data_IF_822667102560
#
_entry.id   IF_822667102560
#
_cell.length_a   1.000
_cell.length_b   1.000
_cell.length_c   1.000
_cell.angle_alpha   90.00
_cell.angle_beta   90.00
_cell.angle_gamma   90.00
#
_symmetry.space_group_name_H-M   'P 1'
#
loop_
_entity.id
_entity.type
_entity.pdbx_description
1 polymer ?
#
# COMPACT_ATOMS: atom_id res chain seq x y z
N UNK A 1 -17.51 2.06 -32.78
CA UNK A 1 -18.42 2.12 -31.52
C UNK A 1 -17.44 1.51 -30.12
N UNK A 2 -16.92 2.79 -29.33
CA UNK A 2 -15.96 2.35 -28.63
C UNK A 2 -16.87 2.32 -27.00
N UNK A 3 -17.23 1.03 -26.58
CA UNK A 3 -17.52 0.62 -25.28
C UNK A 3 -16.68 1.22 -24.18
N UNK A 4 -16.69 2.52 -23.70
CA UNK A 4 -15.75 2.77 -22.36
C UNK A 4 -16.68 2.84 -21.38
N UNK A 5 -16.42 1.45 -20.89
CA UNK A 5 -17.31 0.98 -19.36
C UNK A 5 -16.66 1.97 -18.59
N UNK A 6 -17.26 2.47 -17.91
CA UNK A 6 -16.45 3.63 -17.01
C UNK A 6 -17.15 2.63 -15.75
N UNK A 7 -15.90 2.71 -15.37
CA UNK A 7 -15.50 1.73 -13.75
C UNK A 7 -16.27 2.88 -12.59
N UNK A 8 -17.84 2.75 -12.61
CA UNK A 8 -18.76 3.27 -11.31
C UNK A 8 -17.90 2.64 -10.33
N UNK A 9 -16.79 3.24 -9.74
CA UNK A 9 -16.43 2.87 -8.01
C UNK A 9 -17.13 3.60 -7.48
N UNK A 10 -18.43 2.95 -6.62
CA UNK A 10 -19.25 3.42 -6.31
C UNK A 10 -18.53 4.07 -4.99
N UNK A 11 -18.66 4.93 -4.20
CA UNK A 11 -17.56 5.33 -2.83
C UNK A 11 -17.84 4.48 -1.83
N UNK A 12 -16.84 3.82 -1.24
CA UNK A 12 -17.33 2.82 -0.23
C UNK A 12 -17.67 3.75 1.22
N UNK A 13 -18.31 3.51 1.21
CA UNK A 13 -19.03 4.36 3.00
C UNK A 13 -17.64 4.18 4.11
N UNK A 14 -17.46 4.98 4.47
CA UNK A 14 -16.15 4.92 5.42
C UNK A 14 -16.83 3.77 6.48
N UNK A 15 -16.38 3.87 7.58
CA UNK A 15 -16.21 2.85 8.86
C UNK A 15 -16.74 3.75 9.71
N UNK A 16 -16.17 4.65 9.48
CA UNK A 16 -16.52 5.98 10.12
C UNK A 16 -18.05 7.08 10.07
N UNK A 17 -18.79 6.23 9.24
CA UNK A 17 -19.72 7.05 8.44
C UNK A 17 -20.95 7.01 9.48
N UNK A 18 -21.05 5.79 10.22
CA UNK A 18 -22.57 5.81 11.03
C UNK A 18 -21.94 4.83 11.85
N UNK A 19 -22.61 4.96 12.88
CA UNK A 19 -22.20 4.21 14.45
C UNK A 19 -22.47 2.56 13.69
N UNK A 20 -23.35 2.14 12.47
CA UNK A 20 -23.78 0.83 12.41
C UNK A 20 -22.04 0.39 11.54
N UNK A 21 -21.82 0.91 10.81
CA UNK A 21 -20.52 1.04 9.97
C UNK A 21 -19.58 0.64 10.63
N UNK A 22 -19.60 1.01 11.95
CA UNK A 22 -18.49 1.17 13.12
C UNK A 22 -18.78 0.26 13.58
N UNK A 23 -20.12 -0.60 14.38
CA UNK A 23 -19.75 -1.50 14.88
C UNK A 23 -19.64 -2.86 13.99
N UNK A 24 -19.86 -2.75 12.56
CA UNK A 24 -20.14 -3.56 11.60
C UNK A 24 -18.02 -4.11 11.49
N UNK A 25 -17.68 -2.98 11.33
CA UNK A 25 -15.83 -2.98 10.87
C UNK A 25 -15.28 -3.18 12.39
N UNK A 26 -16.16 -3.23 13.61
CA UNK A 26 -15.50 -4.17 15.14
C UNK A 26 -15.76 -5.49 14.90
N UNK A 27 -16.83 -5.70 14.86
CA UNK A 27 -17.19 -7.40 14.30
C UNK A 27 -16.10 -7.80 13.39
N UNK A 28 -15.94 -7.27 12.28
CA UNK A 28 -14.68 -7.42 11.59
C UNK A 28 -13.36 -7.89 12.30
N UNK A 29 -12.86 -6.30 12.36
CA UNK A 29 -11.67 -6.45 12.99
C UNK A 29 -11.45 -7.98 14.09
N UNK A 30 -12.68 -8.33 14.76
CA UNK A 30 -12.30 -9.06 15.79
C UNK A 30 -11.79 -10.17 15.17
N UNK A 31 -12.48 -10.88 14.27
CA UNK A 31 -12.70 -11.97 13.88
C UNK A 31 -10.92 -12.09 12.80
N UNK A 32 -10.70 -10.70 12.61
CA UNK A 32 -9.29 -10.68 11.79
C UNK A 32 -7.89 -10.87 12.89
N UNK A 33 -8.18 -10.42 13.84
CA UNK A 33 -7.02 -9.93 14.74
C UNK A 33 -7.62 -11.62 15.42
N UNK A 34 -8.05 -12.54 15.54
CA UNK A 34 -7.88 -13.54 16.11
C UNK A 34 -7.19 -14.46 15.16
N UNK A 35 -7.30 -14.09 14.14
CA UNK A 35 -6.69 -14.98 12.73
C UNK A 35 -4.93 -15.19 12.92
N UNK A 36 -4.95 -16.79 12.71
CA UNK A 36 -3.22 -16.74 12.65
C UNK A 36 -2.54 -16.25 11.56
N UNK A 37 -3.57 -15.60 10.12
CA UNK A 37 -3.04 -15.37 8.85
C UNK A 37 -2.61 -13.48 9.39
N UNK A 38 -3.03 -12.73 9.76
CA UNK A 38 -2.42 -11.69 9.83
C UNK A 38 -1.35 -11.46 10.57
N UNK A 39 -0.32 -10.07 10.32
CA UNK A 39 0.43 -9.95 10.59
C UNK A 39 0.44 -9.72 12.54
N UNK A 40 1.86 -9.64 13.18
CA UNK A 40 1.42 -9.37 14.65
C UNK A 40 0.91 -7.91 14.90
N UNK A 41 1.33 -7.15 14.34
CA UNK A 41 0.81 -5.64 14.71
C UNK A 41 -0.63 -5.52 14.52
N UNK A 42 -1.47 -6.36 14.05
CA UNK A 42 -3.10 -6.69 13.81
C UNK A 42 -3.75 -7.64 14.76
N UNK A 43 -3.10 -8.59 15.98
CA UNK A 43 -3.51 -9.81 16.46
C UNK A 43 -3.54 -9.35 17.77
N UNK A 44 -5.18 -10.14 18.51
CA UNK A 44 -5.39 -10.08 19.63
C UNK A 44 -5.81 -8.27 19.72
N UNK A 45 -6.28 -8.51 20.96
CA UNK A 45 -6.97 -7.14 21.56
C UNK A 45 -6.30 -5.68 21.53
N UNK A 46 -5.03 -6.43 21.46
CA UNK A 46 -3.80 -4.68 21.33
C UNK A 46 -3.99 -4.59 19.70
N UNK A 47 -4.37 -5.23 18.95
CA UNK A 47 -4.57 -5.08 17.41
C UNK A 47 -5.66 -4.83 16.67
N UNK A 48 -7.01 -4.63 17.86
CA UNK A 48 -7.93 -3.91 17.37
C UNK A 48 -8.22 -3.03 16.47
N UNK A 49 -7.57 -1.96 16.84
CA UNK A 49 -7.46 -0.61 16.43
C UNK A 49 -6.90 -0.03 14.82
N UNK A 50 -6.18 -1.24 14.74
CA UNK A 50 -4.77 -1.49 13.48
C UNK A 50 -5.74 -1.87 12.85
N UNK A 51 -6.56 -3.06 13.01
CA UNK A 51 -7.59 -3.57 11.83
C UNK A 51 -8.46 -2.30 11.41
N UNK A 52 -8.87 -1.87 12.33
CA UNK A 52 -10.28 -1.32 12.17
C UNK A 52 -9.45 0.01 10.91
N UNK A 53 -8.55 0.44 11.19
CA UNK A 53 -7.86 1.51 10.41
C UNK A 53 -7.18 0.84 8.94
N UNK A 54 -7.12 -0.96 8.97
CA UNK A 54 -6.71 -1.31 8.01
C UNK A 54 -8.02 -1.32 7.19
N UNK A 55 -8.94 -1.93 7.68
CA UNK A 55 -10.26 -2.10 7.12
C UNK A 55 -10.66 -0.83 6.05
N UNK A 56 -10.86 0.59 6.60
CA UNK A 56 -11.17 1.74 6.27
C UNK A 56 -10.02 2.07 5.25
N UNK A 57 -9.01 1.71 5.39
CA UNK A 57 -7.82 2.01 4.29
C UNK A 57 -8.36 1.03 2.89
N UNK A 58 -8.72 -0.44 3.38
CA UNK A 58 -9.20 -1.05 2.50
C UNK A 58 -10.39 -0.59 1.33
N UNK A 59 -11.06 -0.35 2.28
CA UNK A 59 -12.38 0.52 1.92
C UNK A 59 -12.58 1.26 0.74
N UNK A 60 -11.38 2.29 1.23
CA UNK A 60 -11.15 3.42 0.47
C UNK A 60 -10.93 3.01 -1.02
N UNK A 61 -9.82 2.13 -0.27
CA UNK A 61 -8.87 1.47 -1.76
C UNK A 61 -9.58 0.71 -2.89
N UNK A 62 -10.50 0.04 -2.02
CA UNK A 62 -11.35 -0.94 -2.65
C UNK A 62 -10.49 -2.14 -3.19
N UNK A 63 -10.03 -2.55 -1.85
CA UNK A 63 -8.96 -4.01 -1.80
C UNK A 63 -9.77 -4.83 -0.82
N UNK A 64 -9.16 -6.28 -0.45
CA UNK A 64 -9.41 -6.65 1.24
C UNK A 64 -8.77 -6.47 2.01
N UNK A 65 -9.52 -6.27 3.32
CA UNK A 65 -8.47 -5.77 4.60
C UNK A 65 -7.69 -6.80 4.92
N UNK A 66 -7.80 -7.45 4.40
CA UNK A 66 -6.09 -9.07 5.08
C UNK A 66 -5.27 -8.47 3.53
N UNK A 67 -5.70 -8.05 2.36
CA UNK A 67 -4.40 -7.64 1.33
C UNK A 67 -3.65 -5.99 2.17
N UNK A 68 -4.47 -4.82 2.63
CA UNK A 68 -4.17 -4.30 3.22
C UNK A 68 -3.01 -5.03 4.57
N UNK A 69 -3.19 -5.42 5.64
CA UNK A 69 -2.88 -5.90 6.27
C UNK A 69 -1.34 -6.26 6.04
N UNK A 70 -1.46 -7.75 5.19
CA UNK A 70 -0.24 -7.97 4.20
C UNK A 70 0.63 -7.54 4.27
N UNK A 71 0.39 -6.05 3.89
CA UNK A 71 1.44 -5.21 3.35
C UNK A 71 1.78 -3.64 3.45
N UNK A 72 0.73 -3.73 4.55
CA UNK A 72 0.68 -2.28 5.38
C UNK A 72 2.00 -2.62 6.47
N UNK A 73 2.54 -2.16 6.92
CA UNK A 73 3.66 -2.06 8.18
C UNK A 73 3.39 -0.86 8.99
N UNK A 74 3.10 -0.94 10.07
CA UNK A 74 3.35 0.18 10.70
C UNK A 74 4.60 0.35 12.06
N UNK A 75 5.27 0.97 11.26
CA UNK A 75 6.49 1.23 11.64
C UNK A 75 6.98 2.45 12.92
N UNK A 76 7.37 2.32 14.05
CA UNK A 76 7.34 3.85 14.73
C UNK A 76 5.94 4.74 15.27
N UNK A 77 4.85 3.66 14.98
CA UNK A 77 3.12 4.44 14.79
C UNK A 77 3.14 4.67 13.74
N UNK A 78 3.99 4.77 12.44
CA UNK A 78 3.51 5.17 11.35
C UNK A 78 2.89 4.27 10.14
N UNK A 79 2.06 4.38 9.49
CA UNK A 79 1.52 3.19 8.28
C UNK A 79 2.64 3.42 7.19
N UNK A 80 3.29 2.40 6.84
CA UNK A 80 4.62 2.11 5.56
C UNK A 80 3.57 1.03 4.77
N UNK A 81 3.85 1.27 3.36
CA UNK A 81 3.53 0.51 2.45
C UNK A 81 4.82 -0.28 2.25
N UNK A 82 4.46 -1.62 1.64
CA UNK A 82 5.68 -2.53 1.73
C UNK A 82 6.48 -2.04 -0.29
N UNK A 83 7.31 -2.18 -0.26
CA UNK A 83 8.55 -1.82 -1.71
C UNK A 83 7.69 -2.48 -2.79
N UNK A 84 7.19 -3.88 -2.58
CA UNK A 84 6.91 -4.70 -3.68
C UNK A 84 4.93 -4.55 -3.84
N UNK A 85 4.82 -3.83 -2.82
CA UNK A 85 3.26 -3.52 -3.40
C UNK A 85 3.09 -2.33 -3.75
N UNK A 86 3.46 -1.74 -3.68
CA UNK A 86 3.70 0.00 -4.33
C UNK A 86 4.14 -0.31 -5.61
N UNK A 87 5.52 -1.33 -5.79
CA UNK A 87 5.87 -1.57 -7.31
C UNK A 87 4.26 -2.33 -8.24
N UNK A 88 4.02 -3.16 -7.54
CA UNK A 88 2.75 -3.76 -7.88
C UNK A 88 1.04 -2.61 -8.25
N UNK A 89 1.18 -1.92 -7.46
CA UNK A 89 -0.01 -0.59 -7.57
C UNK A 89 0.31 0.00 -8.80
N UNK A 90 1.51 0.31 -8.79
CA UNK A 90 2.01 1.22 -10.04
C UNK A 90 2.38 0.45 -11.39
N UNK A 91 2.67 -0.71 -11.50
CA UNK A 91 2.34 -1.51 -12.59
C UNK A 91 1.09 -2.12 -13.16
N UNK A 92 0.04 -2.38 -12.12
CA UNK A 92 -1.44 -2.19 -12.15
C UNK A 92 -1.85 -0.83 -12.29
N UNK A 93 -1.74 0.26 -12.33
CA UNK A 93 -2.09 1.88 -12.85
C UNK A 93 -2.68 1.71 -13.89
N UNK A 94 -2.28 0.69 -15.13
CA UNK A 94 -2.05 0.77 -16.85
C UNK A 94 -1.27 1.78 -17.21
N UNK A 95 -0.83 2.96 -16.13
CA UNK A 95 0.14 4.39 -16.50
C UNK A 95 1.03 4.23 -17.32
N UNK A 96 1.92 3.12 -16.62
CA UNK A 96 3.44 2.72 -17.37
C UNK A 96 3.85 1.32 -18.01
N UNK A 97 4.55 1.43 -18.93
CA UNK A 97 4.98 0.00 -19.50
C UNK A 97 5.93 -0.94 -18.77
N UNK A 98 6.67 -0.56 -18.20
CA UNK A 98 7.50 -1.08 -17.34
C UNK A 98 8.53 -0.24 -16.62
N UNK A 99 9.13 -0.59 -14.85
CA UNK A 99 9.99 -0.21 -14.78
C UNK A 99 11.49 -0.59 -15.17
N UNK A 100 12.32 0.19 -15.17
CA UNK A 100 14.05 -0.49 -15.37
C UNK A 100 15.02 0.53 -14.42
N UNK A 101 15.84 0.04 -14.34
CA UNK A 101 16.71 0.47 -12.79
C UNK A 101 18.39 0.87 -13.16
N UNK A 102 18.41 1.72 -13.54
CA UNK A 102 19.75 2.52 -13.95
C UNK A 102 21.01 2.18 -12.65
N UNK A 103 21.46 1.06 -12.44
CA UNK A 103 22.31 0.98 -11.04
C UNK A 103 23.71 1.52 -11.55
N UNK A 104 24.55 1.99 -10.46
CA UNK A 104 26.23 2.11 -10.68
C UNK A 104 26.33 2.00 -8.67
N UNK A 105 27.94 1.89 -9.34
CA UNK A 105 28.50 1.56 -8.20
C UNK A 105 28.13 2.58 -6.75
N UNK A 106 27.75 3.61 -7.38
CA UNK A 106 27.23 4.27 -6.00
C UNK A 106 25.65 4.67 -6.00
N UNK A 107 25.26 4.35 -6.54
CA UNK A 107 23.40 4.40 -6.17
C UNK A 107 23.03 3.54 -7.40
N UNK A 108 21.46 3.68 -7.09
CA UNK A 108 20.10 3.61 -8.07
C UNK A 108 19.14 4.22 -8.04
N UNK A 109 18.73 4.07 -9.67
CA UNK A 109 17.30 5.12 -10.26
C UNK A 109 16.33 3.97 -10.41
N UNK A 110 15.19 3.95 -10.40
CA UNK A 110 13.80 4.07 -10.88
C UNK A 110 13.58 5.14 -12.29
N UNK A 111 13.67 4.31 -13.59
CA UNK A 111 13.10 5.41 -14.28
C UNK A 111 11.76 4.32 -15.13
N UNK A 112 10.82 4.99 -14.81
CA UNK A 112 9.61 4.52 -15.36
C UNK A 112 9.29 5.08 -17.16
N UNK A 113 8.30 4.09 -18.01
CA UNK A 113 8.39 4.69 -19.21
C UNK A 113 6.65 4.93 -18.98
N UNK A 114 6.04 6.12 -19.75
CA UNK A 114 4.60 6.78 -19.68
C UNK A 114 4.27 5.96 -20.80
N UNK A 115 2.82 4.90 -20.72
CA UNK A 115 2.27 4.85 -22.05
C UNK A 115 1.52 5.60 -22.96
N UNK A 116 0.94 6.90 -22.41
CA UNK A 116 0.61 7.82 -22.81
C UNK A 116 0.91 9.07 -23.91
N UNK A 117 2.52 9.04 -24.02
CA UNK A 117 3.28 9.78 -24.25
C UNK A 117 4.34 8.76 -24.71
N UNK A 118 4.93 7.72 -24.26
CA UNK A 118 6.14 7.39 -24.54
C UNK A 118 7.90 7.69 -23.73
N UNK A 119 7.18 8.78 -23.04
CA UNK A 119 8.41 9.72 -21.80
C UNK A 119 8.67 8.89 -20.80
N UNK A 120 10.35 9.40 -20.46
CA UNK A 120 10.41 8.39 -19.57
C UNK A 120 10.58 9.60 -17.94
N UNK A 121 10.11 8.93 -16.97
CA UNK A 121 9.98 9.39 -15.91
C UNK A 121 11.21 9.10 -14.97
N UNK A 122 11.82 9.80 -14.52
CA UNK A 122 13.22 9.36 -13.64
C UNK A 122 13.20 9.43 -11.77
N UNK A 123 12.76 8.38 -11.30
CA UNK A 123 12.83 8.61 -10.12
C UNK A 123 13.70 9.47 -9.28
N UNK A 124 13.67 9.57 -8.00
CA UNK A 124 15.29 10.21 -7.43
C UNK A 124 15.42 9.07 -7.00
N UNK A 125 17.30 9.25 -7.44
CA UNK A 125 18.31 8.72 -7.33
C UNK A 125 18.62 8.33 -5.78
N UNK A 126 18.78 7.27 -5.94
CA UNK A 126 18.63 6.76 -4.32
C UNK A 126 21.17 6.11 -3.98
N UNK A 127 21.64 7.10 -3.44
CA UNK A 127 23.01 6.87 -3.37
C UNK A 127 23.38 5.89 -2.05
N UNK A 128 24.23 5.76 -1.80
CA UNK A 128 25.03 5.09 -0.88
C UNK A 128 25.09 5.95 -0.05
N UNK A 129 25.32 7.34 -0.22
CA UNK A 129 26.14 8.22 0.83
C UNK A 129 24.91 8.86 1.63
N UNK A 130 23.43 9.04 0.75
CA UNK A 130 22.38 8.97 1.80
C UNK A 130 22.15 7.24 2.79
N UNK A 131 22.13 6.56 1.98
CA UNK A 131 22.10 4.86 2.90
C UNK A 131 22.81 4.94 3.75
N UNK A 132 24.16 5.49 3.63
CA UNK A 132 25.04 5.68 5.40
C UNK A 132 24.57 6.46 6.42
N UNK A 133 23.83 8.13 5.51
CA UNK A 133 23.70 9.27 6.06
C UNK A 133 22.06 8.72 7.03
N UNK A 134 21.10 7.97 6.36
CA UNK A 134 20.26 7.03 7.29
C UNK A 134 20.67 5.96 7.98
N UNK A 135 21.46 5.22 8.67
CA UNK A 135 21.95 4.45 9.05
C UNK A 135 21.42 3.25 8.53
N UNK A 136 20.85 3.11 6.97
CA UNK A 136 20.66 2.06 6.90
C UNK A 136 21.89 1.08 5.90
N UNK A 137 23.02 1.04 6.77
CA UNK A 137 23.88 0.24 6.48
C UNK A 137 24.55 -0.24 7.44
N UNK A 138 24.07 -0.22 8.19
CA UNK A 138 24.37 -0.26 10.16
C UNK A 138 23.60 -1.34 10.20
N UNK A 139 24.38 -2.69 10.44
CA UNK A 139 23.79 -4.15 10.79
C UNK A 139 24.05 -3.95 12.65
#
# INVERSE_FOLDING_TARGET
MSDQSAITTTPSKSVYSSIQSFESAQRIAASLADSALVPNAYRGQQGLPNCIVAIEIANRMGMSPFQVMQNLNVIHGRPSWSSQFIIGLIQGCGRFEGFSYDETQDGCQCVARLKSTGELVDGPRITLDMAKKEGWTKN
#
